data_IF_922625759156
#
_entry.id   IF_922625759156
#
_cell.length_a   1.000
_cell.length_b   1.000
_cell.length_c   1.000
_cell.angle_alpha   90.00
_cell.angle_beta   90.00
_cell.angle_gamma   90.00
#
_symmetry.space_group_name_H-M   'P 1'
#
loop_
_entity.id
_entity.type
_entity.pdbx_description
1 polymer ?
#
# COMPACT_ATOMS: atom_id res chain seq x y z
N UNK A 1 -0.72 -5.34 6.58
CA UNK A 1 -1.26 -4.00 6.37
C UNK A 1 -1.92 -3.78 5.04
N UNK A 2 -3.57 -3.62 5.05
CA UNK A 2 -4.41 -2.89 3.53
C UNK A 2 -4.57 -1.93 4.10
N UNK A 3 -4.53 -0.79 3.12
CA UNK A 3 -5.14 0.28 3.06
C UNK A 3 -6.05 0.23 1.71
N UNK A 4 -7.63 0.69 1.93
CA UNK A 4 -8.54 0.96 1.04
C UNK A 4 -8.21 2.26 0.27
N UNK A 5 -8.74 2.32 -0.78
CA UNK A 5 -9.07 3.63 -2.14
C UNK A 5 -9.99 4.65 -1.23
N UNK A 6 -9.30 5.49 -1.79
CA UNK A 6 -10.05 6.88 -1.84
C UNK A 6 -11.63 6.89 -2.69
N UNK A 7 -12.51 6.22 -2.06
CA UNK A 7 -13.95 6.27 -2.86
C UNK A 7 -14.50 7.44 -3.79
N UNK A 8 -14.06 8.92 -2.97
CA UNK A 8 -14.42 10.09 -3.51
C UNK A 8 -13.87 11.07 -4.25
N UNK A 9 -12.78 10.12 -4.61
CA UNK A 9 -11.37 10.62 -5.70
C UNK A 9 -12.03 10.53 -6.91
N UNK A 10 -12.02 11.94 -7.65
CA UNK A 10 -12.50 12.35 -8.99
C UNK A 10 -11.86 11.12 -9.88
N UNK A 11 -10.85 10.46 -9.87
CA UNK A 11 -9.99 9.91 -10.84
C UNK A 11 -10.06 8.03 -10.16
N UNK A 12 -10.84 7.68 -9.41
CA UNK A 12 -10.71 6.65 -8.46
C UNK A 12 -12.02 5.51 -9.84
N UNK A 13 -11.63 4.85 -10.43
CA UNK A 13 -12.75 4.11 -11.26
C UNK A 13 -13.46 3.24 -9.85
N UNK A 14 -14.77 3.26 -9.90
CA UNK A 14 -15.87 2.41 -9.11
C UNK A 14 -16.08 1.27 -9.06
N UNK A 15 -14.95 0.33 -9.76
CA UNK A 15 -15.04 -1.17 -10.04
C UNK A 15 -13.90 -1.68 -9.38
N UNK A 16 -13.62 -0.90 -7.79
CA UNK A 16 -12.50 -1.66 -7.34
C UNK A 16 -12.81 -3.42 -6.45
N UNK A 17 -11.97 -4.15 -7.01
CA UNK A 17 -11.98 -5.53 -6.35
C UNK A 17 -11.45 -5.30 -5.07
N UNK A 18 -11.06 -4.52 -4.32
CA UNK A 18 -10.72 -4.66 -3.05
C UNK A 18 -11.68 -5.27 -1.99
N UNK A 19 -12.84 -5.38 -2.12
CA UNK A 19 -13.47 -6.42 -1.04
C UNK A 19 -12.98 -7.51 -1.78
N UNK A 20 -12.85 -8.49 -2.54
CA UNK A 20 -12.67 -9.55 -3.05
C UNK A 20 -10.85 -9.93 -2.87
N UNK A 21 -10.34 -9.18 -2.83
CA UNK A 21 -8.95 -9.28 -2.51
C UNK A 21 -8.99 -9.40 -0.78
N UNK A 22 -9.14 -8.34 -0.05
CA UNK A 22 -9.15 -8.07 1.40
C UNK A 22 -9.62 -9.79 1.73
N UNK A 23 -10.65 -10.30 1.33
CA UNK A 23 -11.83 -11.34 1.54
C UNK A 23 -10.76 -12.48 1.44
N UNK A 24 -10.56 -12.41 0.36
CA UNK A 24 -8.84 -13.88 0.01
C UNK A 24 -8.12 -13.84 0.99
N UNK A 25 -7.38 -13.08 1.55
CA UNK A 25 -6.20 -12.94 2.03
C UNK A 25 -6.53 -12.85 3.25
N UNK A 26 -7.98 -12.52 4.03
CA UNK A 26 -8.28 -12.75 5.34
C UNK A 26 -8.59 -14.50 5.62
N UNK A 27 -9.12 -14.82 4.22
CA UNK A 27 -9.36 -16.58 4.50
C UNK A 27 -7.89 -16.83 4.26
N UNK A 28 -6.67 -16.71 3.53
CA UNK A 28 -5.71 -17.29 3.25
C UNK A 28 -4.91 -17.47 4.44
N UNK A 29 -4.66 -16.09 5.07
CA UNK A 29 -3.44 -15.50 6.37
C UNK A 29 -4.37 -15.39 7.46
N UNK A 30 -5.58 -16.11 8.21
CA UNK A 30 -6.08 -16.31 9.06
C UNK A 30 -5.16 -16.19 10.83
N UNK A 31 -4.22 -16.67 10.31
CA UNK A 31 -3.63 -16.77 11.84
C UNK A 31 -2.45 -15.67 11.27
N UNK A 32 -2.56 -14.43 10.74
CA UNK A 32 -1.54 -13.69 10.59
C UNK A 32 -2.45 -12.37 11.04
N UNK A 33 -1.37 -11.53 11.38
CA UNK A 33 -2.01 -10.12 12.19
C UNK A 33 -2.46 -8.88 10.74
N UNK A 34 -3.63 -9.39 10.84
CA UNK A 34 -4.36 -8.02 9.52
C UNK A 34 -4.90 -7.03 9.87
N UNK A 35 -4.41 -6.08 9.44
CA UNK A 35 -4.45 -4.78 9.42
C UNK A 35 -5.51 -3.84 8.91
N UNK A 36 -6.18 -3.69 8.48
CA UNK A 36 -7.25 -2.75 7.38
C UNK A 36 -7.38 -1.36 7.63
N UNK A 37 -6.75 -0.79 7.07
CA UNK A 37 -6.80 1.10 7.26
C UNK A 37 -8.05 1.39 6.40
N UNK A 38 -9.14 1.77 7.19
CA UNK A 38 -10.36 2.21 6.13
C UNK A 38 -9.78 3.81 6.20
N UNK A 39 -10.51 4.87 5.02
CA UNK A 39 -11.15 5.97 5.10
C UNK A 39 -12.01 6.57 5.31
N UNK A 40 -13.73 6.10 5.22
CA UNK A 40 -14.35 6.55 5.91
C UNK A 40 -15.19 5.34 6.34
N UNK A 41 -16.11 5.88 7.44
CA UNK A 41 -17.01 4.78 8.25
C UNK A 41 -17.90 4.27 7.56
N UNK A 42 -18.42 4.32 6.17
CA UNK A 42 -18.77 3.83 5.31
C UNK A 42 -18.13 2.04 5.30
N UNK A 43 -17.17 2.60 4.89
CA UNK A 43 -16.10 1.81 4.06
C UNK A 43 -16.06 0.54 5.10
N UNK A 44 -15.83 0.85 7.19
CA UNK A 44 -15.80 0.44 8.23
C UNK A 44 -17.05 -0.67 7.78
N UNK A 45 -17.83 0.04 7.73
CA UNK A 45 -19.75 -0.84 8.01
C UNK A 45 -19.42 -1.98 6.90
N UNK A 46 -19.00 -1.44 5.71
CA UNK A 46 -18.99 -2.62 4.24
C UNK A 46 -18.07 -3.93 4.67
N UNK A 47 -16.83 -3.64 5.50
CA UNK A 47 -15.90 -4.54 4.96
C UNK A 47 -16.16 -5.55 6.33
N UNK A 48 -16.76 -4.86 7.60
CA UNK A 48 -17.47 -6.02 8.65
C UNK A 48 -18.76 -6.52 8.58
N UNK A 49 -19.66 -6.38 7.23
CA UNK A 49 -20.44 -6.67 6.94
C UNK A 49 -20.20 -7.89 5.59
N UNK A 50 -19.52 -7.62 4.91
CA UNK A 50 -18.80 -8.82 4.12
C UNK A 50 -17.67 -9.76 4.15
N UNK A 51 -16.74 -9.80 5.27
CA UNK A 51 -15.61 -9.38 5.34
C UNK A 51 -15.81 -10.55 6.62
N UNK A 52 -15.53 -12.06 7.05
CA UNK A 52 -15.73 -13.38 8.21
C UNK A 52 -14.17 -13.22 8.77
N UNK A 53 -14.54 -13.20 9.97
CA UNK A 53 -13.11 -13.17 10.71
C UNK A 53 -12.65 -12.18 11.49
N UNK A 54 -11.60 -12.07 11.97
CA UNK A 54 -11.34 -11.05 12.90
C UNK A 54 -9.80 -10.08 12.71
N UNK A 55 -9.79 -9.56 11.33
CA UNK A 55 -8.86 -8.11 10.69
C UNK A 55 -9.04 -6.87 11.86
N UNK A 56 -7.88 -6.62 12.25
CA UNK A 56 -8.53 -5.20 13.00
C UNK A 56 -8.61 -4.15 11.88
N UNK A 57 -10.01 -3.13 12.42
CA UNK A 57 -10.09 -2.75 11.05
C UNK A 57 -9.78 -1.10 12.12
N UNK A 58 -9.02 -0.02 11.29
CA UNK A 58 -8.59 0.72 11.94
C UNK A 58 -8.96 2.19 11.00
N UNK A 59 -9.25 3.54 11.36
CA UNK A 59 -9.66 5.00 10.57
C UNK A 59 -8.42 5.44 10.97
N UNK A 60 -8.92 6.79 10.34
CA UNK A 60 -7.24 7.41 9.74
C UNK A 60 -6.64 8.14 11.08
N UNK A 61 -6.76 7.70 12.39
CA UNK A 61 -6.49 8.84 13.19
C UNK A 61 -5.13 8.17 13.94
N UNK A 62 -4.18 7.26 13.24
CA UNK A 62 -2.81 6.92 13.42
C UNK A 62 -1.89 7.50 12.70
N UNK A 63 -0.76 7.03 13.37
CA UNK A 63 0.53 7.18 12.88
C UNK A 63 0.74 6.54 11.77
N UNK A 64 0.61 7.40 10.39
CA UNK A 64 0.84 6.26 8.99
C UNK A 64 1.84 5.80 8.91
N UNK A 65 3.17 6.87 9.13
CA UNK A 65 4.67 6.61 9.49
C UNK A 65 5.77 5.26 10.20
N UNK A 66 4.44 5.45 11.71
CA UNK A 66 5.03 4.37 11.94
C UNK A 66 4.08 2.72 11.71
N UNK A 67 2.70 2.63 11.68
CA UNK A 67 2.18 1.68 11.15
C UNK A 67 3.08 1.33 9.52
N UNK A 68 3.75 1.90 8.94
CA UNK A 68 3.63 1.18 7.57
C UNK A 68 5.31 1.11 7.79
N UNK A 69 6.08 1.02 8.54
CA UNK A 69 7.58 0.70 9.14
C UNK A 69 7.10 -0.70 9.83
N UNK A 70 6.47 -0.87 10.52
CA UNK A 70 6.27 -1.88 11.13
C UNK A 70 5.05 -2.99 10.47
N UNK A 71 5.11 -3.30 9.48
CA UNK A 71 3.76 -3.52 8.82
C UNK A 71 5.11 -4.50 7.97
N UNK A 72 5.05 -5.68 7.93
CA UNK A 72 5.71 -6.94 6.88
C UNK A 72 5.38 -6.75 5.77
N UNK A 73 4.36 -6.61 5.48
CA UNK A 73 3.88 -6.04 3.86
C UNK A 73 2.47 -5.26 4.05
N UNK A 74 2.90 -4.06 2.89
CA UNK A 74 1.77 -3.50 2.67
C UNK A 74 1.30 -3.57 1.21
N UNK A 75 -0.29 -3.47 1.51
CA UNK A 75 -1.27 -3.54 -0.25
C UNK A 75 -2.16 -2.48 0.09
N UNK A 76 -1.68 -1.57 -1.56
CA UNK A 76 -2.41 0.09 -1.14
C UNK A 76 -3.06 0.13 -2.65
N UNK A 77 -4.24 0.81 -3.01
CA UNK A 77 -4.41 1.19 -4.34
C UNK A 77 -3.11 1.84 -5.56
N UNK A 78 -1.92 2.44 -5.02
CA UNK A 78 -1.44 3.12 -6.00
C UNK A 78 -1.14 4.54 -5.31
N UNK A 79 -1.73 5.28 -4.57
CA UNK A 79 -1.67 6.57 -4.16
C UNK A 79 -0.52 6.99 -2.77
N UNK A 80 -0.51 7.79 -2.20
CA UNK A 80 0.72 8.39 -1.28
C UNK A 80 0.97 7.18 -0.42
N UNK A 81 0.62 6.49 0.43
CA UNK A 81 0.95 5.40 1.41
C UNK A 81 1.68 4.37 0.75
N UNK A 82 1.53 3.82 -0.63
CA UNK A 82 2.14 2.95 -1.26
C UNK A 82 3.45 3.72 -2.21
N UNK A 83 3.58 5.10 -2.01
CA UNK A 83 4.65 5.59 -2.47
C UNK A 83 5.37 5.72 -1.24
N UNK A 84 4.93 5.92 0.16
CA UNK A 84 5.53 5.86 1.14
C UNK A 84 6.30 4.59 1.73
N UNK A 85 5.43 3.83 1.64
CA UNK A 85 5.43 2.53 2.22
C UNK A 85 6.91 1.95 1.16
N UNK A 86 6.81 1.75 -0.21
CA UNK A 86 7.97 1.22 -1.08
C UNK A 86 9.08 2.50 -0.49
N UNK A 87 9.06 3.38 -0.40
CA UNK A 87 10.36 4.04 -0.18
C UNK A 87 10.89 4.14 1.60
N UNK A 88 10.50 3.70 2.30
CA UNK A 88 10.36 3.27 3.70
C UNK A 88 10.62 2.35 3.49
N UNK A 89 10.91 1.16 2.55
CA UNK A 89 11.65 -0.16 2.77
C UNK A 89 10.38 -1.54 3.11
N UNK A 90 9.11 -1.16 3.09
CA UNK A 90 8.25 -2.13 3.28
C UNK A 90 8.35 -2.70 2.04
N UNK A 91 8.03 -4.07 2.04
CA UNK A 91 7.09 -4.60 0.73
C UNK A 91 6.51 -4.48 0.38
N UNK A 92 5.92 -3.59 -0.87
CA UNK A 92 4.65 -3.16 -0.94
C UNK A 92 4.40 -3.37 -2.70
N UNK A 93 2.79 -4.05 -2.49
CA UNK A 93 1.76 -4.54 -3.28
C UNK A 93 0.96 -3.53 -3.78
N UNK A 94 1.00 -3.22 -5.04
CA UNK A 94 0.04 -2.12 -5.63
C UNK A 94 -1.37 -3.01 -6.52
N UNK A 95 -2.45 -3.00 -5.80
CA UNK A 95 -3.86 -2.93 -6.49
C UNK A 95 -4.30 -2.07 -7.70
N UNK A 96 -3.40 -1.24 -7.93
CA UNK A 96 -3.87 -0.13 -9.48
C UNK A 96 -5.30 0.15 -9.51
N UNK A 97 -5.45 0.37 -8.39
CA UNK A 97 -7.17 1.70 -8.29
C UNK A 97 -7.00 2.82 -8.72
N UNK A 98 -5.57 3.35 -8.69
CA UNK A 98 -5.37 4.56 -8.51
C UNK A 98 -4.25 4.68 -9.90
N UNK A 99 -4.21 4.35 -10.97
CA UNK A 99 -2.89 4.33 -11.76
C UNK A 99 -2.20 6.30 -11.73
N UNK A 100 -1.19 6.05 -11.30
CA UNK A 100 -0.25 7.65 -11.56
C UNK A 100 0.93 7.00 -11.98
N UNK A 101 1.65 8.38 -11.80
CA UNK A 101 2.75 8.65 -12.75
C UNK A 101 3.97 8.15 -11.57
N UNK A 102 3.60 8.17 -10.07
CA UNK A 102 4.52 8.31 -9.25
C UNK A 102 4.46 6.36 -8.99
N UNK A 103 3.75 5.87 -9.14
CA UNK A 103 3.24 4.65 -9.14
C UNK A 103 3.79 3.68 -10.08
N UNK A 104 3.61 4.26 -11.30
CA UNK A 104 4.71 3.65 -12.58
C UNK A 104 5.93 3.62 -12.46
N UNK A 105 6.73 4.82 -11.91
CA UNK A 105 7.95 4.92 -11.48
C UNK A 105 8.44 3.84 -10.87
N UNK A 106 7.62 3.93 -9.19
CA UNK A 106 8.62 2.43 -8.03
C UNK A 106 7.91 1.64 -8.86
N UNK A 107 7.10 0.86 -10.13
CA UNK A 107 7.11 -0.40 -10.65
C UNK A 107 8.50 -0.68 -11.35
N UNK A 108 8.37 0.22 -12.07
CA UNK A 108 9.57 0.04 -13.08
C UNK A 108 10.91 0.39 -12.02
N UNK A 109 10.79 0.66 -10.92
CA UNK A 109 12.30 0.48 -10.10
C UNK A 109 12.12 -0.60 -9.16
N UNK A 110 11.21 -1.63 -9.56
CA UNK A 110 10.95 -2.70 -8.46
C UNK A 110 10.59 -2.40 -6.91
N UNK A 111 10.23 -0.77 -7.16
CA UNK A 111 9.84 -1.13 -5.35
C UNK A 111 8.39 -1.57 -5.35
N UNK A 112 7.98 -1.67 -5.98
CA UNK A 112 6.13 -1.67 -5.94
C UNK A 112 5.50 -2.93 -6.79
N UNK A 113 5.50 -3.76 -6.38
CA UNK A 113 4.56 -5.08 -7.66
C UNK A 113 3.19 -4.67 -7.83
N UNK A 114 2.79 -4.45 -8.82
CA UNK A 114 1.49 -4.35 -9.01
C UNK A 114 0.92 -5.57 -9.21
N UNK A 115 -0.35 -5.81 -8.92
CA UNK A 115 -1.16 -6.49 -9.22
C UNK A 115 -2.53 -6.69 -8.63
N UNK A 116 -3.64 -6.89 -9.12
CA UNK A 116 -4.53 -7.24 -9.23
C UNK A 116 -5.91 -8.55 -8.68
N UNK A 117 -5.32 -9.37 -9.23
CA UNK A 117 -5.90 -10.78 -9.14
C UNK A 117 -5.53 -10.92 -7.53
N UNK A 118 -6.87 -11.37 -6.95
CA UNK A 118 -6.70 -11.60 -5.21
C UNK A 118 -5.43 -12.95 -5.39
N UNK A 119 -5.97 -13.96 -5.81
CA UNK A 119 -5.15 -15.06 -5.92
C UNK A 119 -3.61 -14.72 -6.23
N UNK A 120 -3.25 -14.36 -7.10
CA UNK A 120 -1.76 -13.47 -7.32
C UNK A 120 -1.13 -12.48 -6.38
N UNK A 121 -1.76 -11.65 -5.58
CA UNK A 121 -1.57 -10.82 -4.32
C UNK A 121 -1.28 -11.92 -3.27
N UNK A 122 -2.04 -13.11 -3.17
CA UNK A 122 -1.72 -14.13 -2.32
C UNK A 122 -0.25 -14.57 -2.21
N UNK A 123 -0.16 -14.99 -3.47
CA UNK A 123 1.34 -15.78 -3.79
C UNK A 123 2.56 -14.88 -3.60
N UNK A 124 2.24 -13.18 -4.20
CA UNK A 124 3.29 -12.00 -3.71
C UNK A 124 3.73 -12.16 -2.47
N UNK A 125 2.05 -12.26 -1.42
CA UNK A 125 2.36 -12.19 0.01
C UNK A 125 3.50 -13.44 0.47
N UNK A 126 3.31 -14.76 -0.04
CA UNK A 126 3.93 -16.00 0.46
C UNK A 126 5.09 -15.55 -0.25
N UNK A 127 5.53 -15.10 -1.40
CA UNK A 127 6.97 -14.44 -1.46
C UNK A 127 7.57 -13.81 -0.41
N UNK A 128 7.11 -13.17 0.07
CA UNK A 128 7.60 -11.80 0.54
C UNK A 128 8.11 -12.36 1.59
N UNK A 129 6.92 -12.94 2.83
CA UNK A 129 7.45 -14.11 3.81
C UNK A 129 8.03 -14.93 3.65
N UNK A 130 8.65 -15.17 2.77
CA UNK A 130 9.96 -16.37 2.66
C UNK A 130 11.30 -15.73 2.24
N UNK A 131 11.33 -14.30 2.41
CA UNK A 131 12.20 -13.05 1.60
C UNK A 131 12.35 -12.41 2.56
N UNK A 132 14.09 -11.52 2.85
CA UNK A 132 14.19 -10.71 3.72
C UNK A 132 13.88 -9.09 3.72
N UNK A 133 13.08 -8.81 4.18
CA UNK A 133 12.85 -7.42 4.20
C UNK A 133 14.18 -6.41 4.33
N UNK A 134 15.13 -6.65 4.71
CA UNK A 134 16.52 -5.90 4.37
C UNK A 134 16.56 -5.91 2.67
N UNK A 135 16.20 -6.65 1.49
CA UNK A 135 16.21 -6.48 0.15
C UNK A 135 15.40 -5.14 -0.43
N UNK A 136 14.24 -4.95 0.34
CA UNK A 136 13.30 -3.60 0.01
C UNK A 136 14.41 -2.51 0.56
N UNK A 137 14.27 -2.60 1.85
CA UNK A 137 15.23 -1.25 2.85
C UNK A 137 16.43 -1.29 1.99
N UNK A 138 17.14 -1.66 1.35
CA UNK A 138 18.26 -1.48 0.74
C UNK A 138 18.08 -0.68 -0.59
N UNK A 139 17.00 -1.38 -1.45
CA UNK A 139 16.22 -0.60 -2.53
C UNK A 139 15.96 0.62 -2.48
N UNK A 140 15.17 0.79 -1.76
CA UNK A 140 14.59 1.96 -1.51
C UNK A 140 15.37 2.94 -0.89
N UNK A 141 16.45 2.76 0.15
CA UNK A 141 17.66 4.02 0.35
C UNK A 141 18.39 4.06 -1.12
N UNK A 142 18.86 3.28 -1.83
CA UNK A 142 19.68 3.47 -2.81
C UNK A 142 18.39 4.69 -3.91
N UNK A 143 17.38 4.25 -4.18
CA UNK A 143 16.45 5.07 -5.00
C UNK A 143 16.43 6.42 -4.25
N UNK A 144 16.10 6.45 -3.01
CA UNK A 144 16.13 7.95 -2.09
C UNK A 144 17.03 8.91 -2.66
N UNK A 145 18.47 8.24 -2.43
CA UNK A 145 19.79 9.02 -2.64
C UNK A 145 19.88 9.53 -4.56
N UNK A 146 18.95 8.89 -5.16
CA UNK A 146 19.45 9.48 -6.31
C UNK A 146 18.41 10.80 -6.43
N UNK A 147 17.10 10.90 -5.76
CA UNK A 147 16.24 12.03 -5.32
C UNK A 147 16.59 13.49 -5.56
N UNK A 148 16.20 14.25 -5.93
CA UNK A 148 16.52 15.57 -5.53
C UNK A 148 15.97 15.82 -4.36
N UNK A 149 17.07 16.68 -3.39
CA UNK A 149 16.10 17.37 -2.66
C UNK A 149 15.45 18.54 -2.30
N UNK A 150 14.01 18.14 -2.36
CA UNK A 150 12.52 18.99 -2.10
C UNK A 150 12.88 20.22 -1.95
N UNK A 151 13.94 20.46 -0.80
CA UNK A 151 13.83 21.83 0.15
C UNK A 151 14.70 22.84 -1.06
N UNK A 152 15.95 22.36 -1.65
CA UNK A 152 16.98 22.95 -2.06
C UNK A 152 15.97 23.14 -3.64
N UNK A 153 15.10 22.73 -4.28
CA UNK A 153 14.11 22.25 -5.40
C UNK A 153 13.33 23.38 -5.62
N UNK A 154 12.94 23.40 -4.15
CA UNK A 154 11.77 24.71 -3.72
C UNK A 154 12.36 26.24 -3.91
N UNK A 155 13.32 26.08 -3.02
CA UNK A 155 13.79 27.53 -2.50
C UNK A 155 14.54 28.06 -4.60
N UNK A 156 15.58 27.02 -5.09
CA UNK A 156 15.10 27.60 -6.61
C UNK A 156 14.04 28.01 -7.31
N UNK A 157 12.94 27.04 -6.92
CA UNK A 157 12.10 28.13 -7.94
C UNK A 157 11.19 28.56 -7.46
N UNK A 158 11.17 29.36 -6.10
CA UNK A 158 10.62 30.45 -5.50
C UNK A 158 11.42 32.27 -6.05
N UNK A 159 12.99 31.56 -6.36
CA UNK A 159 13.60 32.70 -6.47
C UNK A 159 14.21 32.86 -7.98
N UNK A 160 13.42 31.83 -8.46
CA UNK A 160 12.83 32.65 -10.62
C UNK A 160 11.89 33.36 -9.93
#
# INVERSE_FOLDING_TARGET
MIRVEEEYASYVSKSSNIISIIKKIVKEFEKENIVILCRYPSQIKKIKNEISGKPKILSMSFDGKHLLKNSDVFIGSGGTMTAESSLLGTPTISYNAVPNIVEEYLVKKHLVKRETEPEKICDEIKKIFHSSKTQYVKKAKIEKLKMENPIEKLVKIIRE
#
